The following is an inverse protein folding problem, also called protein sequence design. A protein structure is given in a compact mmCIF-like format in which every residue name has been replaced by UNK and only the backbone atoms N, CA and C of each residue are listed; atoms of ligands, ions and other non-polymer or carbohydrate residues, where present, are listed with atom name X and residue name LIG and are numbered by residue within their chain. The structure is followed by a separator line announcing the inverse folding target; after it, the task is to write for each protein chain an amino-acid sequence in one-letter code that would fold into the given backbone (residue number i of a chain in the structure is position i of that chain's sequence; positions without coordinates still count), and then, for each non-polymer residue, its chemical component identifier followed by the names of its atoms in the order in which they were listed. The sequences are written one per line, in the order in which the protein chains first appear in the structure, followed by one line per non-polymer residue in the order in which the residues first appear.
data_IF_149394924442
#
_entry.id   IF_149394924442
#
_cell.length_a   1.000
_cell.length_b   1.000
_cell.length_c   1.000
_cell.angle_alpha   90.00
_cell.angle_beta   90.00
_cell.angle_gamma   90.00
#
_symmetry.space_group_name_H-M   'P 1'
#
loop_
_entity.id
_entity.type
_entity.pdbx_description
1 polymer ?
#
# COMPACT_ATOMS: atom_id res chain seq x y z
N UNK A 1 -13.64 -8.34 -13.09
CA UNK A 1 -12.41 -7.06 -13.52
C UNK A 1 -12.60 -5.51 -13.21
N UNK A 2 -13.39 -5.95 -11.37
CA UNK A 2 -12.97 -4.83 -10.81
C UNK A 2 -11.91 -4.36 -9.85
N UNK A 3 -11.79 -6.04 -9.54
CA UNK A 3 -10.61 -5.98 -8.93
C UNK A 3 -8.86 -5.38 -8.92
N UNK A 4 -9.06 -5.84 -10.49
CA UNK A 4 -7.62 -5.47 -10.86
C UNK A 4 -7.49 -3.68 -11.33
N UNK A 5 -7.90 -3.48 -11.53
CA UNK A 5 -8.42 -1.96 -11.41
C UNK A 5 -8.49 -1.41 -10.30
N UNK A 6 -8.90 -1.94 -9.26
CA UNK A 6 -8.59 -1.12 -7.89
C UNK A 6 -6.60 -1.29 -6.92
N UNK A 7 -6.43 -2.39 -7.61
CA UNK A 7 -5.03 -2.78 -7.44
C UNK A 7 -3.83 -1.72 -7.98
N UNK A 8 -4.33 -1.20 -9.09
CA UNK A 8 -3.21 -0.44 -10.28
C UNK A 8 -3.75 0.81 -9.55
N UNK A 9 -4.76 1.20 -9.38
CA UNK A 9 -5.14 2.94 -8.70
C UNK A 9 -4.25 2.63 -6.76
N UNK A 10 -4.46 1.89 -6.37
CA UNK A 10 -3.93 1.97 -5.37
C UNK A 10 -1.94 1.75 -5.65
N UNK A 11 -1.59 1.25 -6.43
CA UNK A 11 -0.15 1.69 -6.04
C UNK A 11 0.32 2.96 -7.15
N UNK A 12 -0.57 3.41 -8.10
CA UNK A 12 -0.55 4.54 -8.50
C UNK A 12 -0.28 5.59 -7.69
N UNK A 13 -1.35 5.53 -6.56
CA UNK A 13 -1.20 6.59 -5.70
C UNK A 13 -0.42 6.49 -4.63
N UNK A 14 0.22 5.13 -4.24
CA UNK A 14 1.60 4.64 -3.63
C UNK A 14 2.62 5.53 -4.48
N UNK A 15 2.67 5.07 -5.47
CA UNK A 15 3.87 5.73 -6.14
C UNK A 15 4.11 7.37 -6.12
N UNK A 16 2.97 7.74 -6.62
CA UNK A 16 2.92 9.46 -6.47
C UNK A 16 2.83 9.44 -5.02
N UNK A 17 2.88 9.40 -4.26
CA UNK A 17 2.74 9.79 -2.35
C UNK A 17 4.22 9.38 -2.37
N UNK A 18 5.21 8.29 -2.64
CA UNK A 18 6.48 8.46 -2.65
C UNK A 18 7.77 9.20 -3.31
N UNK A 19 6.96 8.99 -4.71
CA UNK A 19 7.61 10.09 -5.22
C UNK A 19 7.60 11.37 -4.73
N UNK A 20 6.76 12.26 -4.07
CA UNK A 20 6.19 13.15 -3.82
C UNK A 20 7.38 13.92 -2.47
N UNK A 21 6.75 12.72 -1.86
CA UNK A 21 8.00 12.77 -0.33
C UNK A 21 9.30 12.68 -0.62
N UNK A 22 10.12 12.07 -1.26
CA UNK A 22 11.36 12.25 -1.75
C UNK A 22 11.51 13.46 -2.59
N UNK A 23 10.96 14.09 -3.98
CA UNK A 23 11.39 15.25 -4.32
C UNK A 23 10.85 16.56 -3.27
N UNK A 24 10.15 16.83 -2.82
CA UNK A 24 9.94 17.78 -1.85
C UNK A 24 10.72 17.89 -0.20
N UNK A 25 11.43 16.60 0.31
CA UNK A 25 12.10 16.63 0.33
C UNK A 25 13.69 17.23 0.72
N UNK A 26 13.89 17.76 1.72
CA UNK A 26 15.14 18.72 1.83
C UNK A 26 16.23 17.65 2.45
N UNK A 27 16.09 16.69 2.06
CA UNK A 27 17.19 15.54 2.38
C UNK A 27 16.33 14.05 1.38
N UNK A 28 16.86 14.05 0.05
CA UNK A 28 15.86 12.85 -0.71
C UNK A 28 16.22 11.82 -0.61
N UNK A 29 17.81 11.78 -0.16
CA UNK A 29 18.53 10.44 0.03
C UNK A 29 17.93 9.60 1.50
N UNK A 30 17.95 10.55 2.31
CA UNK A 30 17.01 10.05 3.94
C UNK A 30 15.66 9.15 3.55
N UNK A 31 15.05 10.65 2.98
CA UNK A 31 13.80 10.08 2.27
C UNK A 31 13.59 8.66 1.52
N UNK A 32 14.68 8.42 0.41
CA UNK A 32 14.46 7.23 0.03
C UNK A 32 14.85 5.87 0.85
N UNK A 33 15.68 6.39 1.71
CA UNK A 33 16.30 5.26 2.40
C UNK A 33 15.10 4.70 3.74
N UNK A 34 13.70 5.62 3.98
CA UNK A 34 13.21 5.94 5.11
C UNK A 34 11.66 4.77 4.18
N UNK A 35 11.36 5.17 2.72
CA UNK A 35 10.54 4.12 2.23
C UNK A 35 11.09 2.81 1.85
N UNK A 36 12.59 3.16 1.58
CA UNK A 36 13.50 1.53 1.67
C UNK A 36 13.04 0.52 3.00
N UNK A 37 13.26 1.06 3.79
CA UNK A 37 12.82 0.37 5.24
C UNK A 37 11.90 0.13 5.51
N UNK A 38 10.98 1.15 5.15
CA UNK A 38 9.38 0.68 5.23
C UNK A 38 8.81 -0.41 4.63
N UNK A 39 9.38 -0.82 3.55
CA UNK A 39 9.18 -2.01 2.59
C UNK A 39 9.87 -2.96 3.01
N UNK A 40 10.84 -2.99 4.10
CA UNK A 40 11.70 -4.03 4.18
C UNK A 40 12.47 -4.60 3.63
N UNK A 41 12.85 -3.41 2.60
CA UNK A 41 14.23 -4.29 1.64
C UNK A 41 15.44 -3.78 1.64
N UNK A 42 16.40 -4.96 1.66
CA UNK A 42 17.23 -4.78 1.56
C UNK A 42 17.85 -3.99 0.51
N UNK A 43 19.18 -3.44 0.65
CA UNK A 43 20.00 -2.94 -0.39
C UNK A 43 20.18 -3.61 -1.57
N UNK A 44 20.91 -4.60 -1.16
CA UNK A 44 21.35 -5.65 -2.03
C UNK A 44 19.85 -6.33 -2.75
N UNK A 45 18.64 -5.90 -2.52
CA UNK A 45 17.67 -6.82 -3.23
C UNK A 45 16.97 -5.87 -4.54
N UNK A 46 17.29 -4.59 -3.77
CA UNK A 46 16.80 -3.57 -4.79
C UNK A 46 18.00 -3.13 -5.80
N UNK A 47 18.81 -3.25 -5.47
CA UNK A 47 20.46 -3.25 -6.20
C UNK A 47 20.13 -4.02 -7.55
N UNK A 48 19.83 -5.66 -6.88
CA UNK A 48 20.04 -6.56 -7.77
C UNK A 48 18.86 -6.06 -8.87
N UNK A 49 17.30 -6.05 -8.42
CA UNK A 49 16.29 -5.89 -8.67
C UNK A 49 16.64 -4.09 -10.06
N UNK A 50 17.08 -3.56 -9.72
CA UNK A 50 17.48 -2.51 -10.62
C UNK A 50 18.67 -3.06 -11.46
N UNK A 51 19.37 -3.94 -11.55
CA UNK A 51 20.67 -3.93 -12.03
C UNK A 51 21.87 -3.48 -11.95
N UNK A 52 22.05 -2.79 -10.56
CA UNK A 52 23.30 -1.77 -9.97
C UNK A 52 24.11 -2.10 -8.50
N UNK A 53 24.89 -2.19 -8.39
CA UNK A 53 25.95 -2.51 -7.71
C UNK A 53 24.84 -1.75 -6.21
N UNK A 54 25.29 -2.62 -5.08
CA UNK A 54 24.41 -1.75 -3.28
C UNK A 54 25.11 -0.96 -3.25
N UNK A 55 26.30 -0.53 -3.62
CA UNK A 55 27.25 0.70 -3.66
C UNK A 55 26.72 1.90 -4.24
N UNK A 56 25.34 1.99 -5.61
CA UNK A 56 24.98 2.70 -6.16
C UNK A 56 23.93 3.56 -5.10
N UNK A 57 23.02 2.21 -4.57
CA UNK A 57 22.14 2.67 -4.06
C UNK A 57 22.45 3.34 -2.32
N UNK A 58 23.71 2.98 -2.08
CA UNK A 58 24.27 3.65 -0.55
C UNK A 58 24.53 4.76 -0.76
N UNK A 59 25.03 4.95 -2.29
CA UNK A 59 25.30 6.50 -2.94
C UNK A 59 24.09 7.31 -2.56
N UNK A 60 22.74 7.10 -3.44
CA UNK A 60 21.84 7.86 -3.03
C UNK A 60 21.32 8.04 -1.79
N UNK A 61 21.33 6.94 -1.22
CA UNK A 61 20.39 6.99 0.51
C UNK A 61 21.38 7.86 1.28
N UNK A 62 22.78 7.56 1.01
CA UNK A 62 24.23 8.71 1.92
C UNK A 62 23.89 10.21 1.45
N UNK A 63 23.51 10.86 0.62
CA UNK A 63 22.88 11.86 -0.16
C UNK A 63 24.67 12.16 -1.06
N UNK A 64 25.59 11.42 -1.01
CA UNK A 64 26.56 11.27 -2.02
C UNK A 64 26.49 11.98 -2.81
N UNK A 65 25.35 11.52 -3.49
CA UNK A 65 24.31 12.41 -4.77
C UNK A 65 23.29 13.56 -4.55
N UNK A 66 24.09 14.72 -4.59
CA UNK A 66 23.00 15.65 -4.48
C UNK A 66 21.71 15.49 -5.50
N UNK A 67 20.61 15.14 -5.02
CA UNK A 67 19.11 15.34 -5.38
C UNK A 67 19.15 14.22 -6.82
N UNK A 68 18.70 13.33 -6.09
CA UNK A 68 18.09 11.81 -7.54
C UNK A 68 17.25 12.58 -8.51
N UNK A 69 17.75 12.44 -9.62
CA UNK A 69 16.57 12.73 -10.71
C UNK A 69 15.33 12.19 -10.91
N UNK A 70 14.76 12.93 -11.27
CA UNK A 70 13.35 12.37 -11.06
C UNK A 70 12.86 10.97 -11.87
N UNK A 71 13.57 10.63 -12.82
CA UNK A 71 13.97 9.52 -13.57
C UNK A 71 14.48 8.28 -12.65
N UNK A 72 15.41 8.77 -11.67
CA UNK A 72 16.13 7.52 -10.88
C UNK A 72 15.16 7.21 -9.71
N UNK A 73 14.38 8.53 -9.03
CA UNK A 73 13.49 8.02 -8.03
C UNK A 73 11.82 7.20 -8.81
N UNK A 74 11.31 7.54 -10.00
CA UNK A 74 10.44 6.96 -10.69
C UNK A 74 10.92 5.03 -10.33
N UNK A 75 12.05 5.07 -10.98
CA UNK A 75 12.71 3.14 -10.90
C UNK A 75 12.73 2.83 -9.55
N UNK A 76 13.43 3.43 -8.71
CA UNK A 76 13.55 3.15 -7.36
C UNK A 76 11.82 3.06 -6.49
N UNK A 77 11.06 3.66 -6.91
CA UNK A 77 9.60 3.23 -6.27
C UNK A 77 8.97 2.42 -6.63
N UNK A 78 9.04 2.46 -8.43
CA UNK A 78 8.49 0.85 -9.27
C UNK A 78 8.88 -0.08 -8.51
N UNK A 79 10.40 -0.26 -8.17
CA UNK A 79 11.06 -1.25 -7.80
C UNK A 79 10.76 -1.92 -6.22
N UNK A 80 10.14 -1.15 -5.37
CA UNK A 80 10.05 -1.54 -4.25
C UNK A 80 8.42 -1.79 -3.96
N UNK A 81 8.01 -0.96 -5.11
CA UNK A 81 6.07 -1.61 -5.34
C UNK A 81 6.36 -2.74 -5.77
N UNK A 82 7.15 -3.41 -6.97
CA UNK A 82 7.06 -4.83 -7.42
C UNK A 82 7.92 -5.49 -6.50
N UNK A 83 8.99 -5.11 -5.99
CA UNK A 83 9.44 -6.44 -4.75
C UNK A 83 8.48 -6.43 -3.31
N UNK A 84 7.62 -5.54 -3.37
CA UNK A 84 6.38 -6.42 -2.29
C UNK A 84 5.27 -6.84 -2.74
N UNK A 85 5.22 -7.06 -4.26
CA UNK A 85 4.13 -7.30 -5.11
C UNK A 85 4.45 -9.01 -5.17
N UNK A 86 5.84 -9.01 -5.55
CA UNK A 86 6.31 -10.24 -5.98
C UNK A 86 6.40 -11.55 -4.50
N UNK A 87 6.08 -10.41 -3.60
CA UNK A 87 6.38 -11.15 -1.83
C UNK A 87 5.12 -11.23 -1.68
N UNK A 88 3.94 -10.78 -2.19
CA UNK A 88 2.65 -11.23 -1.54
C UNK A 88 1.89 -9.34 -1.06
N UNK A 89 2.47 -8.57 -1.59
CA UNK A 89 1.65 -7.09 -1.44
C UNK A 89 1.59 -6.76 0.10
N UNK A 90 1.69 -7.47 1.05
CA UNK A 90 1.52 -7.00 2.63
C UNK A 90 2.45 -5.49 2.72
N UNK A 91 3.30 -4.65 2.29
CA UNK A 91 3.03 -3.22 2.73
C UNK A 91 2.61 -2.74 1.92
N UNK A 92 1.75 -3.03 0.61
CA UNK A 92 0.99 -2.00 -0.46
C UNK A 92 -0.27 -2.26 0.26
N UNK A 93 -0.45 -3.15 1.18
CA UNK A 93 -1.64 -3.90 2.00
C UNK A 93 -1.64 -2.38 3.09
N UNK A 94 -0.46 -2.77 3.69
CA UNK A 94 -0.54 -2.03 5.11
C UNK A 94 -0.90 -0.45 5.04
N UNK A 95 -0.31 0.07 3.59
CA UNK A 95 -0.67 1.77 3.38
C UNK A 95 -2.19 1.92 2.60
N UNK A 96 -2.54 0.87 1.97
CA UNK A 96 -4.16 1.32 1.87
C UNK A 96 -4.91 1.78 2.96
N UNK A 97 -5.09 1.44 4.19
CA UNK A 97 -5.73 2.00 5.53
C UNK A 97 -5.24 3.57 5.24
N UNK A 98 -4.02 4.28 5.25
CA UNK A 98 -3.56 5.14 5.03
C UNK A 98 -4.03 6.24 3.89
N UNK A 99 -4.11 5.53 2.68
CA UNK A 99 -4.44 6.42 1.49
C UNK A 99 -5.67 6.48 1.21
N UNK A 100 -6.48 5.31 1.81
CA UNK A 100 -8.14 5.05 1.60
C UNK A 100 -8.54 5.95 3.00
N UNK A 101 -8.03 6.39 3.67
CA UNK A 101 -8.97 7.34 4.67
C UNK A 101 -9.14 8.61 4.26
N UNK A 102 -8.96 9.44 2.89
CA UNK A 102 -9.11 10.46 2.45
C UNK A 102 -10.25 10.58 1.35
N UNK A 103 -10.39 8.94 1.27
CA UNK A 103 -11.69 8.79 0.13
C UNK A 103 -12.75 8.15 0.70
N UNK A 104 -13.50 8.08 1.50
CA UNK A 104 -15.02 7.48 1.41
C UNK A 104 -14.81 6.22 1.60
N UNK A 105 -14.78 5.61 3.09
CA UNK A 105 -15.13 4.36 2.82
C UNK A 105 -16.90 3.89 2.09
N UNK A 106 -16.31 3.05 1.10
CA UNK A 106 -17.05 2.31 0.76
C UNK A 106 -18.07 1.32 1.46
N UNK A 107 -17.47 1.24 2.72
CA UNK A 107 -18.52 0.78 3.82
C UNK A 107 -18.86 0.91 4.51
N UNK A 108 -20.31 0.13 4.27
CA UNK A 108 -21.77 0.40 5.33
C UNK A 108 -22.09 1.80 4.44
N UNK A 109 -23.15 1.28 2.94
CA UNK A 109 -24.21 2.07 2.64
C UNK A 109 -25.24 2.87 3.89
N UNK A 110 -25.68 2.47 5.00
CA UNK A 110 -26.33 2.60 5.62
C UNK A 110 -26.50 1.96 7.03
N UNK A 111 -26.11 2.58 8.02
CA UNK A 111 -26.52 1.65 9.25
C UNK A 111 -27.63 2.45 9.67
N UNK A 112 -28.78 1.20 10.43
CA UNK A 112 -29.73 0.96 10.90
C UNK A 112 -30.27 0.59 12.30
N UNK A 113 -30.26 1.33 13.34
CA UNK A 113 -31.01 0.43 14.25
C UNK A 113 -32.72 -0.42 14.42
N UNK A 114 -32.54 -1.24 14.53
CA UNK A 114 -34.19 -1.63 14.59
C UNK A 114 -34.95 -1.25 15.51
N UNK A 115 -35.96 -0.33 15.03
CA UNK A 115 -36.76 0.31 15.94
C UNK A 115 -37.93 -0.84 16.61
N UNK A 116 -37.54 -1.96 16.68
CA UNK A 116 -38.85 -2.69 17.12
C UNK A 116 -37.01 -4.01 17.81
N UNK A 117 -37.14 -4.62 19.22
CA UNK A 117 -36.21 -6.01 19.06
C UNK A 117 -37.14 -6.92 18.53
N UNK A 118 -35.91 -7.63 18.09
CA UNK A 118 -36.74 -9.09 17.26
C UNK A 118 -35.70 -10.03 17.70
N UNK A 119 -36.07 -11.65 17.63
CA UNK A 119 -34.97 -12.06 17.62
C UNK A 119 -34.77 -12.72 16.87
N UNK A 120 -32.77 -13.11 16.54
CA UNK A 120 -32.33 -13.51 15.53
C UNK A 120 -32.81 -14.50 14.72
N UNK A 121 -33.33 -15.67 15.46
CA UNK A 121 -34.21 -16.96 15.10
C UNK A 121 -35.31 -16.67 14.34
N UNK A 122 -36.58 -15.23 14.56
CA UNK A 122 -37.09 -14.97 13.91
C UNK A 122 -36.94 -14.35 12.82
N UNK A 123 -35.59 -13.41 12.90
CA UNK A 123 -35.45 -12.88 11.77
C UNK A 123 -34.94 -13.91 10.61
N UNK A 124 -34.13 -14.74 10.68
CA UNK A 124 -33.54 -15.77 10.21
C UNK A 124 -34.67 -16.23 9.17
N UNK A 125 -36.04 -17.06 10.02
CA UNK A 125 -36.89 -17.61 9.12
C UNK A 125 -37.82 -16.81 8.64
N UNK A 126 -38.12 -15.42 8.90
CA UNK A 126 -38.78 -14.30 7.63
C UNK A 126 -37.92 -13.91 6.46
N UNK A 127 -36.14 -13.87 6.54
CA UNK A 127 -35.57 -13.47 5.45
C UNK A 127 -35.18 -15.20 4.72
N UNK A 128 -35.85 -16.16 5.24
CA UNK A 128 -35.27 -17.02 4.71
C UNK A 128 -33.32 -17.45 4.48
N UNK A 129 -33.33 -17.07 5.58
CA UNK A 129 -32.00 -17.49 6.11
C UNK A 129 -31.19 -18.67 6.30
N UNK A 130 -29.74 -19.02 5.84
CA UNK A 130 -29.27 -20.58 6.09
C UNK A 130 -28.54 -19.90 7.45
N UNK A 131 -27.79 -21.17 7.88
CA UNK A 131 -26.97 -20.86 8.51
C UNK A 131 -25.46 -21.52 8.28
N UNK A 132 -24.50 -20.36 7.80
CA UNK A 132 -23.52 -20.90 7.34
C UNK A 132 -22.66 -21.62 8.18
N UNK A 133 -22.29 -21.44 9.77
CA UNK A 133 -21.45 -21.46 10.50
C UNK A 133 -22.80 -21.87 11.60
N UNK A 134 -22.01 -22.88 12.36
CA UNK A 134 -22.91 -23.09 13.83
C UNK A 134 -21.42 -22.78 14.66
N UNK A 135 -21.40 -21.90 14.99
CA UNK A 135 -19.80 -22.23 15.76
C UNK A 135 -19.52 -23.37 16.93
N UNK A 136 -18.14 -23.79 16.96
CA UNK A 136 -18.03 -24.65 18.19
C UNK A 136 -18.77 -24.35 19.72
#
# INVERSE_FOLDING_TARGET
MTEDASKENLRHRLAEKMAGEITLSDKPGEALKKWRLNFEIAQTDISSYLGVSPSVISDYESGRRKSPGTLIVSKIVDALINIDSESGGHKIHAYEGMLYSDQVSKAVYATYEYTYPMQLAKLATLIEADVANRGV
#
